data_IF_691565844690
#
_entry.id   IF_691565844690
#
_cell.length_a   1.000
_cell.length_b   1.000
_cell.length_c   1.000
_cell.angle_alpha   90.00
_cell.angle_beta   90.00
_cell.angle_gamma   90.00
#
_symmetry.space_group_name_H-M   'P 1'
#
loop_
_entity.id
_entity.type
_entity.pdbx_description
1 polymer ?
#
# COMPACT_ATOMS: atom_id res chain seq x y z
N UNK A 1 -16.98 22.73 -4.68
CA UNK A 1 -15.05 22.44 -4.21
C UNK A 1 -14.43 23.27 -5.30
N UNK A 2 -14.27 24.52 -4.82
CA UNK A 2 -13.41 25.71 -5.53
C UNK A 2 -11.99 25.72 -5.55
N UNK A 3 -11.17 24.98 -6.82
CA UNK A 3 -10.00 24.93 -6.95
C UNK A 3 -9.59 26.66 -7.63
N UNK A 4 -9.00 27.56 -6.71
CA UNK A 4 -8.18 29.02 -7.04
C UNK A 4 -7.49 29.00 -7.77
N UNK A 5 -6.60 28.21 -8.21
CA UNK A 5 -5.31 28.32 -8.60
C UNK A 5 -5.16 27.01 -9.43
N UNK A 6 -6.08 26.21 -9.88
CA UNK A 6 -5.62 25.01 -11.15
C UNK A 6 -4.74 24.34 -10.45
N UNK A 7 -4.39 24.10 -9.26
CA UNK A 7 -4.17 22.92 -8.31
C UNK A 7 -4.97 22.90 -7.60
N UNK A 8 -5.78 21.70 -7.56
CA UNK A 8 -6.22 20.62 -6.64
C UNK A 8 -5.52 19.78 -5.93
N UNK A 9 -4.78 19.93 -4.43
CA UNK A 9 -4.20 18.69 -4.09
C UNK A 9 -5.30 17.32 -4.57
N UNK A 10 -4.48 16.83 -5.20
CA UNK A 10 -4.98 14.99 -5.37
C UNK A 10 -5.41 14.77 -3.69
N UNK A 11 -6.94 14.50 -3.52
CA UNK A 11 -7.07 13.81 -2.39
C UNK A 11 -6.69 12.66 -1.96
N UNK A 12 -6.05 11.92 -2.99
CA UNK A 12 -4.76 11.11 -2.59
C UNK A 12 -3.44 11.27 -2.37
N UNK A 13 -3.32 11.28 -0.91
CA UNK A 13 -2.58 11.14 -0.14
C UNK A 13 -2.49 9.62 1.24
N UNK A 14 -3.02 8.86 0.37
CA UNK A 14 -3.68 7.34 0.66
C UNK A 14 -2.77 6.22 0.12
N UNK A 15 -1.80 5.18 0.64
CA UNK A 15 -1.18 3.94 0.42
C UNK A 15 -2.03 2.99 0.83
N UNK A 16 -2.22 2.23 0.15
CA UNK A 16 -2.96 0.82 0.74
C UNK A 16 -2.02 -0.04 0.43
N UNK A 17 -1.88 -1.03 1.39
CA UNK A 17 -0.81 -1.93 1.62
C UNK A 17 -1.69 -3.37 2.03
N UNK A 18 -1.03 -4.19 0.88
CA UNK A 18 -1.70 -5.94 1.68
C UNK A 18 -0.54 -5.90 2.23
N UNK A 19 -1.27 -5.81 3.58
CA UNK A 19 -0.44 -6.47 5.05
C UNK A 19 -0.76 -8.26 5.75
N UNK A 20 -0.59 -8.87 4.65
CA UNK A 20 -1.21 -10.05 5.05
C UNK A 20 -0.71 -11.19 5.92
N UNK A 21 0.64 -10.84 6.33
CA UNK A 21 0.74 -11.35 7.96
C UNK A 21 -0.75 -10.91 8.92
N UNK A 22 -1.37 -9.73 8.36
CA UNK A 22 -3.18 -9.68 8.94
C UNK A 22 -3.99 -9.99 8.27
N UNK A 23 -3.73 -10.51 7.16
CA UNK A 23 -4.93 -11.26 6.07
C UNK A 23 -5.62 -9.41 5.63
N UNK A 24 -4.90 -8.64 5.53
CA UNK A 24 -5.94 -7.96 5.44
C UNK A 24 -5.16 -6.34 4.64
N UNK A 25 -6.15 -5.70 3.83
CA UNK A 25 -5.49 -4.71 3.00
C UNK A 25 -5.29 -3.70 4.51
N UNK A 26 -3.85 -2.51 4.99
CA UNK A 26 -4.45 -1.67 5.17
C UNK A 26 -4.28 -0.26 4.27
N UNK A 27 -4.62 0.64 5.28
CA UNK A 27 -4.65 2.23 4.99
C UNK A 27 -4.21 3.26 5.23
N UNK A 28 -3.06 3.78 4.56
CA UNK A 28 -2.25 5.09 5.38
C UNK A 28 -2.30 6.72 4.95
N UNK A 29 -2.16 7.20 5.83
CA UNK A 29 -2.02 8.60 4.95
C UNK A 29 -0.53 8.98 4.92
N UNK A 30 -0.31 9.71 3.97
CA UNK A 30 1.30 10.44 3.33
C UNK A 30 1.35 11.78 3.91
N UNK A 31 2.20 11.74 4.77
CA UNK A 31 3.18 12.71 4.94
C UNK A 31 3.34 13.73 3.94
N UNK A 32 3.77 14.78 4.08
CA UNK A 32 4.13 15.68 2.79
C UNK A 32 5.24 15.31 2.33
N UNK A 33 5.91 14.60 2.85
CA UNK A 33 7.72 13.55 2.56
C UNK A 33 7.18 12.50 1.94
N UNK A 34 6.07 12.01 1.39
CA UNK A 34 5.99 10.96 1.02
C UNK A 34 5.74 9.76 1.76
N UNK A 35 5.97 9.68 3.28
CA UNK A 35 6.34 8.58 3.99
C UNK A 35 4.51 8.25 4.44
N UNK A 36 4.87 7.12 4.69
CA UNK A 36 3.36 6.57 5.40
C UNK A 36 3.24 7.62 6.75
N UNK A 37 1.99 7.88 7.34
CA UNK A 37 1.96 7.61 9.12
C UNK A 37 2.04 6.21 9.82
N UNK A 38 2.71 6.39 10.90
CA UNK A 38 3.20 5.20 11.63
C UNK A 38 1.76 3.92 12.06
N UNK A 39 0.99 4.77 11.86
CA UNK A 39 -0.07 3.46 11.78
C UNK A 39 -1.16 3.51 10.82
N UNK A 40 -1.89 2.64 10.33
CA UNK A 40 -3.27 2.68 9.58
C UNK A 40 -4.24 3.53 10.03
N UNK A 41 -5.03 4.36 9.17
CA UNK A 41 -6.33 4.79 9.46
C UNK A 41 -7.54 4.14 9.42
N UNK A 42 -7.39 3.15 8.62
CA UNK A 42 -8.11 2.39 8.03
C UNK A 42 -8.01 1.29 7.63
N UNK A 43 -8.70 -0.10 7.56
CA UNK A 43 -8.67 -1.72 7.31
C UNK A 43 -9.58 -1.89 6.97
N UNK A 44 -9.06 -3.75 6.09
CA UNK A 44 -10.65 -4.07 5.93
C UNK A 44 -10.56 -5.30 6.57
N UNK A 45 -11.66 -5.64 6.95
CA UNK A 45 -11.66 -6.71 7.93
C UNK A 45 -10.88 -8.58 7.53
N UNK A 46 -10.11 -9.08 8.37
CA UNK A 46 -9.43 -10.37 7.98
C UNK A 46 -10.38 -11.16 6.64
N UNK A 47 -9.30 -11.41 5.80
CA UNK A 47 -9.80 -12.75 4.61
C UNK A 47 -8.38 -13.48 4.52
N UNK A 48 -8.63 -14.66 5.47
CA UNK A 48 -7.73 -15.94 5.41
C UNK A 48 -7.35 -16.17 3.80
N UNK A 49 -6.33 -16.38 3.19
CA UNK A 49 -5.43 -16.99 2.58
C UNK A 49 -5.78 -15.89 0.82
N UNK A 50 -6.44 -14.84 1.04
CA UNK A 50 -6.32 -14.15 0.31
C UNK A 50 -5.56 -12.98 -0.19
N UNK A 51 -4.31 -12.80 0.27
CA UNK A 51 -3.18 -11.57 0.22
C UNK A 51 -2.09 -12.95 0.07
N UNK A 52 -1.38 -13.46 -0.84
CA UNK A 52 0.38 -13.90 -0.86
C UNK A 52 1.34 -13.28 0.05
N UNK A 53 1.54 -12.99 1.57
CA UNK A 53 2.74 -13.14 1.87
C UNK A 53 3.92 -14.03 1.37
N UNK A 54 3.98 -14.99 1.12
CA UNK A 54 4.78 -15.61 0.89
C UNK A 54 5.83 -15.52 -0.56
N UNK A 55 7.00 -15.04 0.27
CA UNK A 55 8.36 -14.93 -0.56
C UNK A 55 8.81 -16.00 -1.54
N UNK A 56 7.97 -16.21 -2.46
CA UNK A 56 8.51 -17.26 -3.47
C UNK A 56 9.82 -16.99 -3.96
N UNK A 57 11.03 -16.86 -3.53
CA UNK A 57 12.23 -16.50 -4.12
C UNK A 57 12.81 -17.48 -5.09
N UNK A 58 12.24 -17.00 -6.41
CA UNK A 58 12.76 -18.40 -7.70
C UNK A 58 14.19 -18.03 -8.07
N UNK A 59 14.71 -19.48 -7.29
CA UNK A 59 16.20 -19.61 -8.10
C UNK A 59 16.07 -19.91 -9.53
N UNK A 60 16.28 -18.90 -10.00
CA UNK A 60 16.62 -18.81 -11.63
C UNK A 60 17.88 -19.62 -11.99
N UNK A 61 17.65 -21.22 -12.39
CA UNK A 61 18.30 -22.16 -12.86
C UNK A 61 19.47 -21.78 -13.94
N UNK A 62 20.03 -20.31 -14.60
CA UNK A 62 20.16 -20.06 -15.64
C UNK A 62 21.21 -18.94 -15.41
N UNK A 63 22.40 -19.36 -16.17
CA UNK A 63 22.72 -17.91 -16.88
C UNK A 63 22.39 -17.09 -17.92
N UNK A 64 21.96 -15.96 -17.53
CA UNK A 64 21.49 -15.06 -18.48
C UNK A 64 22.09 -14.91 -19.58
N UNK A 65 21.91 -15.79 -20.79
CA UNK A 65 22.76 -15.91 -22.04
C UNK A 65 22.28 -14.65 -22.82
#
# INVERSE_FOLDING_TARGET
MDCPRGTCPSPHNVLYVAAGEFDRVQAYRLRKSGLPEATPFSQTDEQTGSFPNDVALAMLSGECR
#
